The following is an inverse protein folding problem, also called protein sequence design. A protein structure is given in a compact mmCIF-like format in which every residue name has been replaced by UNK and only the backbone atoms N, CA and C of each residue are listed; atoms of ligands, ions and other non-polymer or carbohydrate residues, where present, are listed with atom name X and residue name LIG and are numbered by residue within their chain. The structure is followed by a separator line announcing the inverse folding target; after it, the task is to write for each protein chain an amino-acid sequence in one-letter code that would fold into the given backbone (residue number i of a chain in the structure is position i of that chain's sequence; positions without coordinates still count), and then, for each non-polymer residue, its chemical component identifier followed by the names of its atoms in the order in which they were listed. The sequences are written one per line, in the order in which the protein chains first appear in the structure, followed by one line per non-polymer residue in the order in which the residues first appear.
data_IF_480947184692
#
_entry.id   IF_480947184692
#
_cell.length_a   1.000
_cell.length_b   1.000
_cell.length_c   1.000
_cell.angle_alpha   90.00
_cell.angle_beta   90.00
_cell.angle_gamma   90.00
#
_symmetry.space_group_name_H-M   'P 1'
#
loop_
_entity.id
_entity.type
_entity.pdbx_description
1 polymer ?
#
# COMPACT_ATOMS: atom_id res chain seq x y z
N UNK A 1 -16.80 -10.93 11.37
CA UNK A 1 -15.94 -11.69 10.52
C UNK A 1 -15.71 -10.35 9.20
N UNK A 2 -15.48 -9.90 8.82
CA UNK A 2 -15.52 -9.60 7.38
C UNK A 2 -15.37 -10.50 6.53
N UNK A 3 -16.49 -10.73 5.34
CA UNK A 3 -16.44 -11.64 3.94
C UNK A 3 -15.09 -10.57 3.23
N UNK A 4 -13.86 -11.34 3.24
CA UNK A 4 -13.36 -10.54 2.28
C UNK A 4 -13.27 -10.42 1.02
N UNK A 5 -13.39 -9.47 0.63
CA UNK A 5 -13.67 -9.39 -1.23
C UNK A 5 -12.78 -10.24 -1.55
N UNK A 6 -12.72 -11.18 -2.77
CA UNK A 6 -11.78 -12.44 -3.03
C UNK A 6 -10.78 -11.59 -3.79
N UNK A 7 -9.24 -10.94 -4.07
CA UNK A 7 -8.87 -10.78 -4.09
C UNK A 7 -8.80 -10.90 -6.18
N UNK A 8 -8.96 -9.50 -6.80
CA UNK A 8 -8.67 -10.51 -8.26
C UNK A 8 -7.06 -10.69 -8.62
N UNK A 9 -7.35 -11.07 -9.72
CA UNK A 9 -6.25 -11.91 -9.93
C UNK A 9 -5.30 -11.37 -10.95
N UNK A 10 -5.94 -10.05 -11.40
CA UNK A 10 -5.26 -9.36 -12.94
C UNK A 10 -5.46 -7.95 -12.36
N UNK A 11 -4.84 -7.91 -10.85
CA UNK A 11 -3.97 -6.49 -10.97
C UNK A 11 -3.36 -6.18 -11.10
N UNK A 12 -2.65 -5.00 -11.88
CA UNK A 12 -1.91 -3.92 -12.01
C UNK A 12 -1.06 -3.43 -10.70
N UNK A 13 -0.01 -4.07 -10.14
CA UNK A 13 0.68 -3.58 -9.45
C UNK A 13 2.10 -2.29 -9.80
N UNK A 14 1.78 -1.01 -9.11
CA UNK A 14 2.83 -0.33 -9.14
C UNK A 14 3.60 -0.16 -8.12
N UNK A 15 4.81 -0.47 -8.37
CA UNK A 15 6.15 -0.65 -7.08
C UNK A 15 6.64 0.83 -6.21
N UNK A 16 6.28 0.95 -5.10
CA UNK A 16 7.06 2.45 -4.59
C UNK A 16 8.12 2.20 -4.28
N UNK A 17 8.81 2.44 -5.03
CA UNK A 17 10.70 2.38 -5.17
C UNK A 17 11.15 3.33 -6.19
N UNK A 18 12.37 4.14 -5.77
CA UNK A 18 13.11 4.73 -6.63
C UNK A 18 13.34 4.46 -8.31
N UNK A 19 13.49 5.67 -8.51
CA UNK A 19 13.76 4.89 -10.00
C UNK A 19 15.02 4.80 -10.70
N UNK A 20 15.48 3.48 -11.32
CA UNK A 20 16.52 2.71 -11.64
C UNK A 20 16.74 1.40 -10.64
N UNK A 21 15.79 1.61 -9.54
CA UNK A 21 16.06 0.42 -8.35
C UNK A 21 15.64 -0.95 -9.21
N UNK A 22 16.52 -1.86 -9.33
CA UNK A 22 15.95 -3.07 -9.75
C UNK A 22 15.97 -4.21 -8.17
N UNK A 23 15.59 -5.32 -8.78
CA UNK A 23 15.36 -6.42 -7.34
C UNK A 23 14.35 -6.50 -6.36
N UNK A 24 14.08 -7.19 -5.77
CA UNK A 24 12.88 -7.25 -4.92
C UNK A 24 12.55 -6.64 -3.61
N UNK A 25 13.97 -6.09 -2.79
CA UNK A 25 14.07 -4.54 -2.17
C UNK A 25 12.44 -4.87 -1.22
N UNK A 26 12.58 -3.96 0.08
CA UNK A 26 11.63 -3.53 0.98
C UNK A 26 10.78 -2.89 0.23
N UNK A 27 9.73 -3.14 -0.88
CA UNK A 27 9.09 -1.58 -1.48
C UNK A 27 7.82 -2.20 -1.33
N UNK A 28 6.79 -1.08 -0.80
CA UNK A 28 5.34 -1.24 -1.12
C UNK A 28 4.89 -1.21 -2.46
N UNK A 29 3.83 -2.55 -2.76
CA UNK A 29 3.58 -2.19 -4.31
C UNK A 29 1.65 -1.89 -4.06
N UNK A 30 1.47 -0.83 -4.46
CA UNK A 30 -0.08 -0.24 -4.99
C UNK A 30 -0.68 -1.12 -6.07
N UNK A 31 -1.87 -1.44 -5.82
CA UNK A 31 -2.94 -1.83 -7.08
C UNK A 31 -4.06 -0.95 -7.09
N UNK A 32 -4.78 -0.51 -7.89
CA UNK A 32 -6.21 -0.20 -7.89
C UNK A 32 -7.12 -1.35 -8.78
N UNK A 33 -8.12 -1.42 -7.72
CA UNK A 33 -9.24 -2.67 -8.81
C UNK A 33 -10.34 -2.44 -8.79
N UNK A 34 -11.11 -3.10 -9.23
CA UNK A 34 -13.00 -2.85 -8.87
C UNK A 34 -13.51 -2.60 -7.44
N UNK A 35 -14.74 -1.44 -7.88
CA UNK A 35 -15.51 -1.04 -6.75
C UNK A 35 -14.74 -0.11 -5.64
N UNK A 36 -13.61 0.52 -5.95
CA UNK A 36 -13.02 1.89 -5.05
C UNK A 36 -11.99 0.89 -4.66
N UNK A 37 -12.12 -0.40 -4.84
CA UNK A 37 -10.26 -0.78 -3.40
C UNK A 37 -9.47 -0.78 -4.40
N UNK A 38 -8.28 -0.30 -2.95
CA UNK A 38 -7.09 0.03 -3.17
C UNK A 38 -6.16 -1.46 -2.41
N UNK A 39 -5.29 -2.06 -3.22
CA UNK A 39 -4.69 -3.39 -2.65
C UNK A 39 -3.09 -2.74 -1.98
N UNK A 40 -2.58 -3.19 -1.27
CA UNK A 40 -0.96 -2.66 -1.17
C UNK A 40 -0.56 -3.90 -0.39
N UNK A 41 0.51 -4.36 -1.22
CA UNK A 41 1.36 -5.45 -0.25
C UNK A 41 3.10 -5.27 -0.15
N UNK A 42 3.57 -6.21 0.31
CA UNK A 42 5.63 -5.66 0.08
C UNK A 42 5.76 -6.91 -0.95
N UNK A 43 6.62 -6.17 -1.25
CA UNK A 43 7.44 -7.18 -2.61
C UNK A 43 8.16 -8.32 -2.08
N UNK A 44 8.17 -9.11 -0.58
CA UNK A 44 8.98 -9.56 0.31
C UNK A 44 7.83 -10.80 0.13
N UNK A 45 7.06 -10.22 0.54
CA UNK A 45 5.30 -11.18 0.94
C UNK A 45 3.99 -10.81 0.23
N UNK A 46 4.45 -11.25 -1.16
CA UNK A 46 3.21 -10.62 -2.03
C UNK A 46 2.03 -11.69 -1.87
N UNK A 47 1.92 -12.09 -0.97
CA UNK A 47 0.84 -12.96 -0.25
C UNK A 47 -0.24 -12.13 0.94
N UNK A 48 0.25 -11.12 1.75
CA UNK A 48 -0.25 -10.38 2.66
C UNK A 48 -0.36 -9.00 2.08
N UNK A 49 -1.73 -9.46 1.66
CA UNK A 49 -2.28 -8.19 0.94
C UNK A 49 -3.42 -7.30 2.10
N UNK A 50 -2.65 -6.24 2.43
CA UNK A 50 -3.66 -5.12 3.13
C UNK A 50 -4.62 -4.53 1.84
N UNK A 51 -6.02 -4.72 2.20
CA UNK A 51 -7.34 -3.67 1.22
C UNK A 51 -7.87 -2.60 1.85
N UNK A 52 -8.01 -1.70 1.09
CA UNK A 52 -8.59 -0.66 1.80
C UNK A 52 -9.58 0.37 0.63
N UNK A 53 -10.16 1.09 0.59
CA UNK A 53 -10.69 2.18 -0.13
C UNK A 53 -9.83 3.02 -0.45
N UNK A 54 -10.46 3.64 -2.03
CA UNK A 54 -9.75 4.91 -2.51
C UNK A 54 -10.10 5.86 -1.73
N UNK A 55 -11.29 6.61 -1.04
CA UNK A 55 -11.46 6.94 -0.13
C UNK A 55 -10.78 7.40 1.19
N UNK A 56 -10.35 6.06 1.30
CA UNK A 56 -9.22 6.06 2.69
C UNK A 56 -8.25 6.11 2.63
N UNK A 57 -7.76 6.19 1.05
CA UNK A 57 -5.96 5.95 0.48
C UNK A 57 -6.06 7.33 0.62
N UNK A 58 -7.44 8.14 0.05
CA UNK A 58 -6.92 9.73 -0.40
C UNK A 58 -6.74 10.31 1.08
N UNK A 59 -7.28 9.92 2.25
CA UNK A 59 -7.24 10.57 2.89
C UNK A 59 -6.01 10.62 3.95
N UNK A 60 -5.28 8.85 3.58
CA UNK A 60 -4.14 8.53 4.16
C UNK A 60 -2.81 9.17 3.58
N UNK A 61 -2.86 9.19 2.11
CA UNK A 61 -1.90 10.33 1.38
C UNK A 61 -1.71 11.77 1.81
N UNK A 62 -2.66 12.59 2.28
CA UNK A 62 -2.81 13.67 3.24
C UNK A 62 -2.10 13.58 3.76
N UNK A 63 -2.79 12.94 4.75
CA UNK A 63 -1.61 12.68 6.21
C UNK A 63 -0.51 12.39 5.90
N UNK A 64 -0.14 11.59 5.25
CA UNK A 64 1.44 11.60 5.00
C UNK A 64 1.92 12.64 4.71
N UNK A 65 1.18 13.39 3.61
CA UNK A 65 2.16 14.50 3.03
C UNK A 65 2.04 15.52 4.19
N UNK A 66 1.18 15.57 5.05
CA UNK A 66 0.98 16.77 6.22
C UNK A 66 2.34 16.80 7.31
N UNK A 67 2.61 15.41 7.75
CA UNK A 67 3.53 14.68 8.08
C UNK A 67 2.71 14.48 9.46
N UNK A 68 1.54 14.03 9.17
CA UNK A 68 0.97 13.16 10.30
C UNK A 68 1.63 12.46 11.13
N UNK A 69 2.34 11.13 10.64
CA UNK A 69 3.01 10.29 10.59
C UNK A 69 4.79 10.12 11.13
N UNK A 70 4.84 11.27 11.02
CA UNK A 70 6.50 11.76 11.50
C UNK A 70 6.79 11.43 12.76
N UNK A 71 6.11 11.54 13.32
CA UNK A 71 6.60 11.44 15.23
C UNK A 71 6.24 9.36 15.40
N UNK A 72 6.32 9.06 14.48
CA UNK A 72 6.37 7.17 13.96
C UNK A 72 8.06 6.96 13.89
N UNK A 73 8.32 7.49 13.02
CA UNK A 73 9.65 7.62 12.40
C UNK A 73 10.69 7.47 13.74
N UNK A 74 10.33 8.30 14.73
CA UNK A 74 11.50 8.27 16.03
C UNK A 74 11.35 7.25 16.84
N UNK A 75 12.14 6.37 17.30
CA UNK A 75 12.19 5.56 18.45
C UNK A 75 12.74 6.40 19.69
N UNK A 76 11.78 6.84 20.43
CA UNK A 76 12.34 7.42 21.52
C UNK A 76 13.62 6.56 22.02
N UNK A 77 14.91 7.33 22.13
CA UNK A 77 16.41 6.72 22.59
C UNK A 77 16.09 6.68 24.60
#
# INVERSE_FOLDING_TARGET
MTDTPGIPADLAWVRAAPEGEEGPGPWIEIAFGPDDFVYLRETGDPTNIVTTTRTKWVAFTKGVMAGEFDHFAELDD
#
